data_IF_633175199636
#
_entry.id   IF_633175199636
#
_cell.length_a   1.000
_cell.length_b   1.000
_cell.length_c   1.000
_cell.angle_alpha   90.00
_cell.angle_beta   90.00
_cell.angle_gamma   90.00
#
_symmetry.space_group_name_H-M   'P 1'
#
loop_
_entity.id
_entity.type
_entity.pdbx_description
1 polymer ?
#
# COMPACT_ATOMS: atom_id res chain seq x y z
N UNK A 1 10.07 12.49 -1.76
CA UNK A 1 8.79 12.23 -1.85
C UNK A 1 8.24 11.29 -1.06
N UNK A 2 7.63 11.56 -0.23
CA UNK A 2 6.76 10.48 1.02
C UNK A 2 5.24 9.23 0.62
N UNK A 3 5.35 8.56 0.86
CA UNK A 3 4.09 7.64 0.75
C UNK A 3 3.69 7.29 2.07
N UNK A 4 2.68 7.73 2.37
CA UNK A 4 1.80 7.35 3.49
C UNK A 4 0.39 6.69 3.22
N UNK A 5 0.59 5.50 3.15
CA UNK A 5 -0.57 4.29 3.25
C UNK A 5 -1.42 3.86 4.14
N UNK A 6 -2.84 4.67 4.46
CA UNK A 6 -4.11 3.60 4.95
C UNK A 6 -4.20 2.66 4.17
N UNK A 7 -3.72 1.21 4.44
CA UNK A 7 -4.34 0.19 3.45
C UNK A 7 -5.75 -0.22 4.53
N UNK A 8 -6.23 0.16 5.46
CA UNK A 8 -7.48 -0.58 5.47
C UNK A 8 -8.85 0.27 5.00
N UNK A 9 -8.76 1.80 4.81
CA UNK A 9 -9.41 2.61 3.50
C UNK A 9 -9.36 2.25 2.28
N UNK A 10 -8.19 1.69 1.95
CA UNK A 10 -7.98 1.20 0.56
C UNK A 10 -8.63 -0.14 0.03
N UNK A 11 -8.44 -0.88 1.34
CA UNK A 11 -8.85 -2.34 1.34
C UNK A 11 -10.68 -2.36 1.26
N UNK A 12 -10.63 -1.79 2.24
CA UNK A 12 -12.28 -1.69 1.86
C UNK A 12 -13.24 -1.03 0.79
N UNK A 13 -12.81 0.05 0.09
CA UNK A 13 -12.76 0.59 -0.62
C UNK A 13 -12.88 -0.18 -2.25
N UNK A 14 -11.91 -1.15 -2.48
CA UNK A 14 -11.47 -2.00 -3.47
C UNK A 14 -12.35 -3.12 -3.14
N UNK A 15 -12.76 -3.87 -2.13
CA UNK A 15 -13.69 -4.71 -1.58
C UNK A 15 -14.61 -4.10 -2.45
N UNK A 16 -15.53 -3.17 -2.02
CA UNK A 16 -16.96 -2.64 -2.56
C UNK A 16 -16.81 -1.93 -3.69
N UNK A 17 -16.06 -1.75 -3.95
CA UNK A 17 -16.13 -1.46 -5.81
C UNK A 17 -16.10 -2.49 -6.88
N UNK A 18 -15.48 -3.62 -6.37
CA UNK A 18 -15.48 -5.04 -7.61
C UNK A 18 -14.66 -4.73 -8.45
N UNK A 19 -13.48 -4.03 -7.98
CA UNK A 19 -11.97 -3.84 -8.66
C UNK A 19 -11.13 -5.29 -8.41
N UNK A 20 -10.43 -5.42 -8.91
CA UNK A 20 -9.50 -6.26 -8.58
C UNK A 20 -8.45 -5.88 -7.24
N UNK A 21 -7.81 -6.92 -6.58
CA UNK A 21 -7.09 -6.53 -5.25
C UNK A 21 -6.25 -5.68 -5.79
N UNK A 22 -6.28 -4.55 -4.65
CA UNK A 22 -5.61 -3.38 -4.32
C UNK A 22 -3.61 -4.16 -4.58
N UNK A 23 -2.74 -3.52 -5.69
CA UNK A 23 -1.94 -3.83 -5.94
C UNK A 23 -1.09 -2.84 -5.65
N UNK A 24 -0.06 -2.31 -5.30
CA UNK A 24 0.94 -1.42 -4.17
C UNK A 24 1.93 -1.02 -5.12
N UNK A 25 2.29 -2.37 -6.27
CA UNK A 25 3.38 -1.81 -7.37
C UNK A 25 2.89 -0.75 -8.70
N UNK A 26 1.51 -0.88 -9.04
CA UNK A 26 0.81 0.22 -10.13
C UNK A 26 0.62 1.63 -9.12
N UNK A 27 0.64 2.03 -8.07
CA UNK A 27 0.95 3.09 -7.38
C UNK A 27 2.20 3.36 -7.60
N UNK A 28 3.50 2.90 -6.95
CA UNK A 28 4.75 3.19 -7.34
C UNK A 28 5.07 3.46 -8.43
N UNK A 29 4.57 2.89 -9.68
CA UNK A 29 5.32 2.64 -10.91
C UNK A 29 4.48 4.09 -11.69
N UNK A 30 3.11 4.49 -10.87
CA UNK A 30 2.60 5.68 -11.28
C UNK A 30 3.90 7.13 -10.86
N UNK A 31 4.16 6.43 -9.41
CA UNK A 31 4.89 7.96 -8.99
C UNK A 31 6.34 7.91 -9.44
N UNK A 32 6.95 7.26 -9.86
CA UNK A 32 8.35 6.74 -10.19
C UNK A 32 8.85 8.45 -11.39
N UNK A 33 8.01 8.68 -12.48
CA UNK A 33 8.23 10.16 -12.94
C UNK A 33 8.13 10.98 -11.97
N UNK A 34 7.61 10.77 -10.79
CA UNK A 34 7.13 12.66 -9.69
C UNK A 34 8.80 12.50 -8.97
N UNK A 35 9.81 11.54 -9.04
CA UNK A 35 11.02 12.05 -8.10
C UNK A 35 11.31 10.82 -7.46
N UNK A 36 12.32 10.95 -6.52
CA UNK A 36 12.65 9.89 -5.72
C UNK A 36 11.49 9.97 -4.41
N UNK A 37 10.95 8.40 -3.94
CA UNK A 37 10.45 8.31 -2.81
C UNK A 37 11.32 7.96 -1.82
N UNK A 38 11.55 9.20 -0.70
CA UNK A 38 12.53 8.73 0.65
C UNK A 38 12.24 8.08 1.73
N UNK A 39 10.35 7.98 1.64
CA UNK A 39 9.66 7.74 3.01
C UNK A 39 8.21 6.76 2.42
N UNK A 40 8.51 5.85 2.57
CA UNK A 40 7.19 4.44 2.40
C UNK A 40 6.92 4.07 4.11
N UNK A 41 5.40 4.17 4.65
CA UNK A 41 4.70 3.48 5.65
C UNK A 41 3.76 3.65 5.14
N UNK A 42 3.20 2.44 5.94
CA UNK A 42 1.85 1.53 5.85
C UNK A 42 0.96 1.26 7.03
N UNK A 43 0.17 1.96 7.43
CA UNK A 43 -0.70 1.87 8.35
C UNK A 43 -1.69 0.60 8.61
N UNK A 44 -2.04 -0.14 9.49
CA UNK A 44 -3.14 -1.53 9.38
C UNK A 44 -2.81 -2.27 10.14
N UNK A 45 -4.24 -2.67 10.81
CA UNK A 45 -4.76 -3.80 11.53
C UNK A 45 -3.92 -4.98 10.72
N UNK A 46 -2.91 -5.72 10.62
CA UNK A 46 -1.65 -6.04 10.29
C UNK A 46 -2.33 -8.03 10.81
N UNK A 47 -3.37 -8.56 11.63
CA UNK A 47 -4.04 -9.43 11.99
C UNK A 47 -5.35 -9.87 10.92
N UNK A 48 -5.96 -8.47 10.03
CA UNK A 48 -7.15 -8.60 9.68
C UNK A 48 -6.92 -8.56 7.99
N UNK A 49 -5.93 -8.22 7.50
CA UNK A 49 -4.68 -7.92 6.55
C UNK A 49 -3.44 -8.51 6.17
N UNK A 50 -3.52 -9.57 6.72
CA UNK A 50 -2.17 -10.51 6.31
C UNK A 50 -1.82 -10.63 4.84
N UNK A 51 -2.87 -10.76 3.90
CA UNK A 51 -1.95 -10.75 2.94
C UNK A 51 -1.83 -10.23 1.78
N UNK A 52 -1.54 -8.51 2.78
CA UNK A 52 -1.27 -7.66 1.94
C UNK A 52 0.27 -7.15 3.01
N UNK A 53 0.81 -7.90 3.70
CA UNK A 53 2.08 -7.59 4.23
C UNK A 53 3.03 -7.88 3.36
N UNK A 54 3.22 -9.05 2.36
CA UNK A 54 4.39 -9.38 1.45
C UNK A 54 4.70 -8.71 0.64
N UNK A 55 3.61 -8.05 -0.40
CA UNK A 55 3.45 -6.96 -1.28
C UNK A 55 3.93 -5.74 -1.01
N UNK A 56 3.83 -5.36 0.09
CA UNK A 56 4.19 -4.07 0.73
C UNK A 56 5.64 -4.29 1.82
N UNK A 57 5.91 -5.21 2.30
CA UNK A 57 7.45 -5.70 2.69
C UNK A 57 8.71 -5.97 1.07
N UNK A 58 7.97 -6.30 0.51
CA UNK A 58 8.85 -6.41 -0.84
C UNK A 58 9.14 -4.77 -1.72
N UNK A 59 7.67 -4.31 -1.76
CA UNK A 59 8.02 -2.44 -2.18
C UNK A 59 8.76 -1.55 -0.74
N UNK A 60 9.59 -2.73 0.31
CA UNK A 60 9.98 -1.35 1.51
C UNK A 60 9.21 -0.73 1.87
N UNK A 61 7.84 -1.07 2.30
CA UNK A 61 6.93 0.02 3.17
C UNK A 61 7.75 -0.65 4.77
N UNK A 62 7.83 0.28 5.44
CA UNK A 62 7.42 0.41 7.01
C UNK A 62 6.20 0.18 7.41
N UNK A 63 6.24 -1.24 8.10
CA UNK A 63 4.48 -1.50 8.35
C UNK A 63 4.43 -1.09 9.95
N UNK A 64 3.31 -0.17 9.90
CA UNK A 64 2.78 0.20 11.41
C UNK A 64 1.69 -0.05 12.06
N UNK A 65 1.46 -0.41 13.08
CA UNK A 65 0.09 -0.78 13.49
C UNK A 65 -1.02 -0.08 13.75
#
# INVERSE_FOLDING_TARGET
MAVFLDLENVAIGARESRISKFDIQKVLERLLPKGLIVVKKAYCDWDRYKDFKRGLHEAAFELIE
#
